data_IF_111761734177
#
_entry.id   IF_111761734177
#
_cell.length_a   1.000
_cell.length_b   1.000
_cell.length_c   1.000
_cell.angle_alpha   90.00
_cell.angle_beta   90.00
_cell.angle_gamma   90.00
#
_symmetry.space_group_name_H-M   'P 1'
#
loop_
_entity.id
_entity.type
_entity.pdbx_description
1 polymer ?
#
# COMPACT_ATOMS: atom_id res chain seq x y z
N UNK A 1 0.85 17.57 10.33
CA UNK A 1 0.43 16.32 11.19
C UNK A 1 1.82 16.67 11.92
N UNK A 2 1.50 16.09 13.02
CA UNK A 2 3.09 15.38 13.79
C UNK A 2 3.71 13.90 13.80
N UNK A 3 4.56 13.68 14.30
CA UNK A 3 4.64 11.77 13.56
C UNK A 3 3.44 10.97 14.35
N UNK A 4 2.84 11.11 15.36
CA UNK A 4 1.93 10.42 16.56
C UNK A 4 0.68 10.05 14.96
N UNK A 5 0.34 11.10 14.57
CA UNK A 5 -0.63 11.41 13.66
C UNK A 5 -0.73 11.00 12.55
N UNK A 6 0.92 11.19 11.84
CA UNK A 6 1.49 10.21 10.50
C UNK A 6 1.39 8.50 10.83
N UNK A 7 2.10 8.07 12.19
CA UNK A 7 1.92 6.84 12.36
C UNK A 7 0.74 6.19 12.51
N UNK A 8 -0.86 6.80 12.73
CA UNK A 8 -1.91 6.12 13.26
C UNK A 8 -2.79 6.12 11.82
N UNK A 9 -2.52 7.06 10.73
CA UNK A 9 -2.70 6.77 9.00
C UNK A 9 -2.47 6.55 8.54
N UNK A 10 -1.15 5.50 8.43
CA UNK A 10 -0.48 4.56 8.05
C UNK A 10 -1.22 3.90 7.26
N UNK A 11 -1.79 3.13 7.74
CA UNK A 11 -3.02 1.88 7.36
C UNK A 11 -4.07 2.14 6.64
N UNK A 12 -4.79 3.32 6.57
CA UNK A 12 -5.66 4.05 5.79
C UNK A 12 -5.36 5.02 4.84
N UNK A 13 -3.86 5.25 4.84
CA UNK A 13 -2.69 5.47 3.46
C UNK A 13 -2.58 4.52 2.42
N UNK A 14 -2.24 3.52 2.72
CA UNK A 14 -2.00 2.05 2.50
C UNK A 14 -3.64 1.32 1.57
N UNK A 15 -4.37 1.80 2.48
CA UNK A 15 -5.79 1.21 1.50
C UNK A 15 -5.99 1.99 0.99
N UNK A 16 -6.19 3.42 0.98
CA UNK A 16 -6.50 4.21 -0.04
C UNK A 16 -7.57 4.91 0.69
N UNK A 17 -7.92 4.94 1.83
CA UNK A 17 -9.32 5.62 2.54
C UNK A 17 -9.55 6.69 2.90
N UNK A 18 -7.98 7.54 2.88
CA UNK A 18 -8.12 8.66 3.43
C UNK A 18 -8.70 9.28 2.64
N UNK A 19 -9.38 11.07 3.03
CA UNK A 19 -9.75 11.91 2.70
C UNK A 19 -8.82 12.72 2.23
N UNK A 20 -9.03 13.50 0.85
CA UNK A 20 -7.99 14.08 0.19
C UNK A 20 -7.26 15.28 0.66
N UNK A 21 -7.67 15.76 2.29
CA UNK A 21 -7.03 16.73 2.53
C UNK A 21 -6.45 16.13 3.52
N UNK A 22 -6.62 15.09 4.20
CA UNK A 22 -6.02 14.02 5.33
C UNK A 22 -4.62 13.80 3.97
N UNK A 23 -4.78 13.02 3.04
CA UNK A 23 -4.05 12.42 2.21
C UNK A 23 -2.64 13.50 1.90
N UNK A 24 -3.41 14.42 1.25
CA UNK A 24 -2.14 15.64 1.16
C UNK A 24 -1.33 16.25 2.23
N UNK A 25 -2.02 16.14 3.41
CA UNK A 25 -1.31 16.72 4.70
C UNK A 25 -0.11 15.45 5.33
N UNK A 26 -0.19 14.33 5.10
CA UNK A 26 -0.09 13.06 4.97
C UNK A 26 1.37 13.11 3.88
N UNK A 27 1.40 13.24 3.22
CA UNK A 27 1.97 13.31 2.07
C UNK A 27 3.41 14.29 1.93
N UNK A 28 2.79 15.49 2.34
CA UNK A 28 3.48 16.56 2.89
C UNK A 28 4.52 16.26 4.34
N UNK A 29 3.75 15.60 5.77
CA UNK A 29 4.56 14.88 6.33
C UNK A 29 5.77 14.37 6.23
N UNK A 30 5.42 12.85 4.91
CA UNK A 30 6.16 11.89 4.57
C UNK A 30 7.68 12.44 3.87
N UNK A 31 7.80 13.98 3.16
CA UNK A 31 8.22 14.21 2.45
C UNK A 31 9.22 15.61 3.28
N UNK A 32 9.20 16.18 4.89
CA UNK A 32 9.79 16.44 5.45
C UNK A 32 10.31 15.53 6.68
N UNK A 33 9.73 14.26 6.82
CA UNK A 33 10.41 13.68 8.02
C UNK A 33 11.08 12.55 7.18
N UNK A 34 12.67 12.21 7.60
CA UNK A 34 12.75 10.95 7.07
C UNK A 34 12.44 9.91 8.04
N UNK A 35 11.89 9.71 9.63
CA UNK A 35 10.93 9.11 10.44
C UNK A 35 9.85 8.59 10.11
N UNK A 36 9.12 9.15 9.50
CA UNK A 36 8.16 9.16 8.77
C UNK A 36 7.87 8.14 6.96
N UNK A 37 9.28 8.33 6.62
CA UNK A 37 9.94 7.08 5.48
C UNK A 37 10.08 6.05 5.78
N UNK A 38 11.16 6.24 6.65
CA UNK A 38 11.51 4.74 7.62
C UNK A 38 10.18 3.47 8.18
N UNK A 39 9.07 4.61 8.61
CA UNK A 39 8.06 4.02 9.13
C UNK A 39 7.18 3.32 8.06
N UNK A 40 7.13 4.40 6.83
CA UNK A 40 5.94 3.43 6.17
C UNK A 40 6.56 2.67 5.43
N UNK A 41 7.94 2.23 5.09
CA UNK A 41 8.65 1.27 4.63
C UNK A 41 8.81 0.49 5.53
N UNK A 42 8.86 0.04 6.88
CA UNK A 42 8.39 -1.26 7.77
C UNK A 42 7.25 -1.45 7.65
N UNK A 43 6.34 -1.02 7.54
CA UNK A 43 4.65 -1.54 6.99
C UNK A 43 4.82 -2.18 5.60
N UNK A 44 5.05 -1.72 4.96
CA UNK A 44 5.25 -2.11 3.67
C UNK A 44 6.22 -3.60 3.58
N UNK A 45 7.52 -4.13 4.26
CA UNK A 45 7.43 -4.80 4.73
C UNK A 45 7.21 -5.72 5.38
N UNK A 46 6.53 -5.19 6.60
CA UNK A 46 5.26 -6.48 7.10
C UNK A 46 4.36 -7.10 5.92
N UNK A 47 3.66 -6.19 5.80
CA UNK A 47 3.06 -6.68 4.44
C UNK A 47 3.38 -7.61 3.58
N UNK A 48 4.13 -7.58 2.94
CA UNK A 48 5.04 -8.10 2.21
C UNK A 48 5.54 -9.42 3.06
N UNK A 49 6.11 -9.25 4.23
CA UNK A 49 6.05 -10.32 4.67
C UNK A 49 4.97 -11.33 4.85
N UNK A 50 3.69 -10.69 5.48
CA UNK A 50 2.54 -11.32 5.54
C UNK A 50 1.73 -11.81 4.73
N UNK A 51 1.87 -11.40 3.16
CA UNK A 51 1.59 -11.57 1.92
C UNK A 51 2.24 -12.70 1.53
N UNK A 52 3.56 -12.96 1.71
CA UNK A 52 4.13 -14.26 1.46
C UNK A 52 3.75 -15.32 2.16
N UNK A 53 3.14 -15.39 3.18
CA UNK A 53 2.73 -16.94 3.97
C UNK A 53 1.20 -16.87 3.15
N UNK A 54 1.51 -18.03 2.22
CA UNK A 54 0.50 -18.67 1.23
C UNK A 54 -1.07 -18.44 1.31
N UNK A 55 -1.19 -17.37 0.78
CA UNK A 55 -2.60 -17.08 0.83
C UNK A 55 -2.87 -17.79 -0.94
N UNK A 56 -3.34 -19.13 -0.55
CA UNK A 56 -3.82 -19.90 -1.50
C UNK A 56 -3.66 -19.63 -3.11
N UNK A 57 -1.85 -19.79 -3.37
CA UNK A 57 -1.20 -19.37 -4.13
C UNK A 57 -2.04 -19.33 -5.34
N UNK A 58 -2.47 -18.29 -6.22
CA UNK A 58 -2.31 -18.49 -7.13
C UNK A 58 -2.75 -19.86 -8.49
N UNK A 59 -3.39 -20.76 -8.28
CA UNK A 59 -2.93 -21.30 -9.78
C UNK A 59 -2.32 -20.73 -11.06
N UNK A 60 -1.73 -21.71 -12.00
CA UNK A 60 -1.07 -21.41 -12.89
C UNK A 60 -2.30 -21.05 -13.84
N UNK A 61 -3.39 -21.69 -14.15
CA UNK A 61 -4.18 -21.56 -14.57
C UNK A 61 -4.92 -20.10 -14.30
N UNK A 62 -5.09 -20.18 -13.09
CA UNK A 62 -6.09 -18.70 -12.77
C UNK A 62 -5.17 -17.49 -13.06
N UNK A 63 -3.92 -17.60 -12.57
CA UNK A 63 -2.52 -16.13 -13.29
C UNK A 63 -2.58 -15.69 -15.29
N UNK A 64 -2.69 -17.54 -15.74
CA UNK A 64 -2.83 -17.00 -17.13
C UNK A 64 -4.44 -16.50 -17.59
N UNK A 65 -5.04 -17.12 -16.66
CA UNK A 65 -6.57 -16.53 -17.40
C UNK A 65 -6.77 -14.68 -16.89
N UNK A 66 -6.28 -14.44 -15.63
CA UNK A 66 -6.01 -12.88 -15.40
C UNK A 66 -5.19 -12.37 -16.34
N UNK A 67 -4.12 -12.70 -16.46
CA UNK A 67 -3.17 -12.00 -18.15
C UNK A 67 -3.88 -12.06 -18.97
N UNK A 68 -4.46 -12.89 -19.75
CA UNK A 68 -4.87 -12.81 -20.91
C UNK A 68 -6.06 -11.34 -21.06
N UNK A 69 -7.33 -11.47 -19.58
CA UNK A 69 -8.21 -10.82 -19.40
C UNK A 69 -7.40 -9.39 -19.43
N UNK A 70 -6.80 -9.07 -18.43
CA UNK A 70 -5.77 -7.73 -18.99
C UNK A 70 -4.90 -7.52 -20.03
N UNK A 71 -4.73 -8.17 -20.70
CA UNK A 71 -4.13 -8.08 -22.11
C UNK A 71 -5.34 -7.76 -23.51
N UNK A 72 -6.71 -8.38 -22.74
CA UNK A 72 -7.77 -7.93 -23.69
C UNK A 72 -8.73 -7.00 -23.67
N UNK A 73 -8.22 -6.24 -22.35
CA UNK A 73 -8.41 -4.60 -21.93
C UNK A 73 -8.61 -3.17 -21.93
N UNK A 74 -8.11 -3.43 -23.39
CA UNK A 74 -8.01 -2.32 -24.31
C UNK A 74 -9.39 -1.61 -24.33
N UNK A 75 -10.38 -1.20 -23.42
CA UNK A 75 -11.31 0.14 -23.88
C UNK A 75 -11.28 0.92 -22.84
#
# INVERSE_FOLDING_TARGET
MNCDEFVELVTAFLDGTLDAAVEQRFLEHLSLCDGGEVYLEQFRRTIQAVGELPPESLSGTAREQLLNAFRDFQH
#
